data_IF_108625997762
#
_entry.id   IF_108625997762
#
_cell.length_a   1.000
_cell.length_b   1.000
_cell.length_c   1.000
_cell.angle_alpha   90.00
_cell.angle_beta   90.00
_cell.angle_gamma   90.00
#
_symmetry.space_group_name_H-M   'P 1'
#
loop_
_entity.id
_entity.type
_entity.pdbx_description
1 polymer ?
#
# COMPACT_ATOMS: atom_id res chain seq x y z
N UNK A 1 18.93 -13.37 -24.84
CA UNK A 1 18.54 -12.50 -24.00
C UNK A 1 17.38 -11.64 -23.97
N UNK A 2 16.67 -12.64 -22.58
CA UNK A 2 15.21 -11.85 -22.54
C UNK A 2 15.53 -10.00 -22.47
N UNK A 3 14.82 -9.35 -23.58
CA UNK A 3 15.27 -7.98 -24.10
C UNK A 3 15.11 -7.59 -22.25
N UNK A 4 15.45 -6.11 -21.76
CA UNK A 4 15.27 -5.45 -20.66
C UNK A 4 13.70 -5.18 -20.49
N UNK A 5 12.72 -5.04 -22.13
CA UNK A 5 11.28 -5.16 -21.38
C UNK A 5 10.71 -5.93 -20.74
N UNK A 6 11.47 -7.12 -20.65
CA UNK A 6 10.71 -8.77 -20.13
C UNK A 6 11.35 -8.93 -18.72
N UNK A 7 12.34 -8.23 -18.46
CA UNK A 7 12.76 -8.27 -16.62
C UNK A 7 11.48 -8.30 -15.87
N UNK A 8 11.54 -9.41 -14.89
CA UNK A 8 10.50 -9.46 -14.10
C UNK A 8 10.22 -7.92 -13.12
N UNK A 9 11.59 -7.25 -12.80
CA UNK A 9 11.59 -6.18 -12.06
C UNK A 9 10.42 -4.93 -12.85
N UNK A 10 10.61 -4.82 -14.53
CA UNK A 10 10.10 -3.91 -15.20
C UNK A 10 8.82 -4.51 -15.38
N UNK A 11 8.40 -5.78 -15.77
CA UNK A 11 6.78 -6.42 -15.48
C UNK A 11 5.96 -5.76 -14.40
N UNK A 12 6.38 -5.89 -13.23
CA UNK A 12 5.73 -5.90 -11.76
C UNK A 12 5.63 -4.02 -11.79
N UNK A 13 7.00 -3.51 -12.39
CA UNK A 13 6.66 -1.79 -12.28
C UNK A 13 5.59 -1.49 -13.32
N UNK A 14 5.49 -1.97 -14.76
CA UNK A 14 4.20 -1.86 -15.07
C UNK A 14 3.29 -2.19 -14.89
N UNK A 15 2.66 -3.38 -14.14
CA UNK A 15 1.19 -3.59 -13.70
C UNK A 15 0.99 -3.11 -12.60
N UNK A 16 1.80 -2.41 -11.97
CA UNK A 16 1.69 -1.90 -10.56
C UNK A 16 1.49 -0.05 -11.29
N UNK A 17 1.50 0.47 -12.44
CA UNK A 17 1.38 1.31 -12.91
C UNK A 17 -0.37 1.04 -14.16
N UNK A 18 -0.14 0.24 -14.48
CA UNK A 18 -1.78 -0.37 -15.42
C UNK A 18 -2.94 -0.71 -13.76
N UNK A 19 -2.55 -1.09 -12.88
CA UNK A 19 -3.67 -0.87 -11.79
C UNK A 19 -3.87 0.35 -11.10
N UNK A 20 -3.06 0.92 -11.15
CA UNK A 20 -3.41 2.93 -10.66
C UNK A 20 -3.84 3.75 -11.68
N UNK A 21 -3.71 3.31 -12.86
CA UNK A 21 -3.81 4.28 -14.23
C UNK A 21 -5.49 4.72 -14.33
N UNK A 22 -5.71 5.41 -14.75
CA UNK A 22 -7.12 6.15 -15.16
C UNK A 22 -7.87 4.87 -15.48
N UNK A 23 -7.50 4.38 -16.54
CA UNK A 23 -8.76 3.10 -17.11
C UNK A 23 -9.08 2.11 -16.06
N UNK A 24 -8.10 1.48 -15.71
CA UNK A 24 -8.61 0.63 -14.14
C UNK A 24 -8.86 0.96 -12.99
N UNK A 25 -8.01 2.14 -12.34
CA UNK A 25 -9.13 2.76 -11.17
C UNK A 25 -9.46 4.35 -10.57
N UNK A 26 -8.55 4.45 -12.26
CA UNK A 26 -8.69 6.41 -12.08
C UNK A 26 -8.11 7.12 -11.71
N UNK A 27 -6.76 6.72 -11.54
CA UNK A 27 -5.58 7.30 -10.98
C UNK A 27 -4.86 7.89 -11.99
N UNK A 28 -3.78 8.51 -11.36
CA UNK A 28 -3.05 9.24 -12.60
C UNK A 28 -2.43 8.70 -13.59
N UNK A 29 -1.92 9.13 -14.71
CA UNK A 29 -1.12 8.87 -15.94
C UNK A 29 0.28 8.83 -15.53
N UNK A 30 1.08 8.31 -15.62
CA UNK A 30 2.47 8.89 -15.87
C UNK A 30 3.52 7.50 -16.53
N UNK A 31 4.73 8.28 -17.06
CA UNK A 31 4.84 7.11 -18.07
C UNK A 31 6.39 6.08 -16.56
N UNK A 32 6.35 5.24 -17.05
CA UNK A 32 6.98 4.29 -16.28
C UNK A 32 8.43 3.91 -17.07
N UNK A 33 9.89 4.72 -16.06
CA UNK A 33 11.05 4.38 -16.60
C UNK A 33 11.38 2.56 -16.73
N UNK A 34 12.14 2.28 -17.90
CA UNK A 34 12.51 0.83 -17.97
C UNK A 34 13.89 0.92 -18.16
N UNK A 35 14.25 -0.57 -17.72
CA UNK A 35 15.85 -0.80 -17.78
C UNK A 35 16.12 -1.63 -16.77
N UNK A 36 15.33 -1.49 -15.69
CA UNK A 36 15.80 -2.49 -13.89
C UNK A 36 16.08 -3.76 -14.78
N UNK A 37 17.43 -4.15 -14.04
CA UNK A 37 17.54 -6.04 -14.81
C UNK A 37 17.00 -6.81 -13.01
N UNK A 38 16.76 -7.62 -13.58
CA UNK A 38 16.63 -9.00 -12.38
C UNK A 38 17.38 -9.14 -11.27
N UNK A 39 17.26 -9.26 -10.13
CA UNK A 39 18.47 -9.46 -9.34
C UNK A 39 18.70 -11.44 -9.42
N UNK A 40 19.94 -11.05 -9.02
CA UNK A 40 20.24 -13.33 -8.95
C UNK A 40 20.20 -13.53 -7.64
N UNK A 41 19.18 -12.63 -6.69
CA UNK A 41 19.28 -13.40 -5.43
C UNK A 41 18.46 -12.84 -4.65
N UNK A 42 17.13 -13.45 -4.12
CA UNK A 42 16.19 -12.71 -3.00
C UNK A 42 17.24 -12.33 -1.49
N UNK A 43 16.76 -11.63 -0.60
CA UNK A 43 17.33 -11.50 0.80
C UNK A 43 15.83 -11.12 1.95
N UNK A 44 15.80 -12.44 2.64
CA UNK A 44 14.72 -12.14 3.32
C UNK A 44 15.24 -11.30 4.56
N UNK A 45 16.49 -11.39 4.85
CA UNK A 45 17.02 -10.45 6.45
C UNK A 45 16.94 -9.16 5.71
N UNK A 46 17.58 -8.89 4.61
CA UNK A 46 17.03 -7.02 3.51
C UNK A 46 15.67 -6.43 4.03
N UNK A 47 14.70 -7.45 3.44
CA UNK A 47 13.04 -7.85 3.23
C UNK A 47 12.57 -6.96 4.85
N UNK A 48 13.23 -7.60 5.93
CA UNK A 48 12.66 -7.88 7.24
C UNK A 48 13.29 -6.82 8.08
N UNK A 49 14.24 -5.95 7.34
CA UNK A 49 14.64 -4.75 8.05
C UNK A 49 14.71 -3.14 7.40
N UNK A 50 13.41 -3.79 6.26
CA UNK A 50 12.86 -2.50 5.21
C UNK A 50 11.69 -2.53 5.42
N UNK A 51 10.93 -3.47 5.21
CA UNK A 51 9.00 -3.47 5.04
C UNK A 51 8.47 -2.80 6.54
N UNK A 52 8.17 -1.37 6.90
CA UNK A 52 7.33 -1.86 7.30
C UNK A 52 6.10 -2.21 8.16
N UNK A 53 5.95 -2.29 9.98
CA UNK A 53 4.19 -2.80 10.53
C UNK A 53 3.48 -2.35 10.30
N UNK A 54 2.60 -2.46 9.46
CA UNK A 54 0.97 -2.03 9.78
C UNK A 54 1.13 -1.07 11.45
N UNK A 55 1.83 -1.61 12.19
CA UNK A 55 1.52 -0.54 13.80
C UNK A 55 2.68 -0.10 13.73
N UNK A 56 3.49 0.46 12.76
CA UNK A 56 4.75 1.60 13.24
C UNK A 56 4.17 2.62 13.00
N UNK A 57 5.04 3.59 14.37
CA UNK A 57 4.59 4.82 14.08
C UNK A 57 4.88 5.62 12.82
N UNK A 58 4.70 7.03 12.95
CA UNK A 58 4.80 7.79 11.96
C UNK A 58 6.54 8.70 12.01
N UNK A 59 7.07 8.51 13.29
CA UNK A 59 8.65 8.50 13.26
C UNK A 59 9.46 7.46 12.64
N UNK A 60 8.85 5.82 12.61
CA UNK A 60 9.59 5.11 12.16
C UNK A 60 9.27 4.62 10.77
N UNK A 61 7.91 5.37 10.20
CA UNK A 61 7.95 5.08 8.53
C UNK A 61 8.97 6.47 8.16
N UNK A 62 8.88 7.56 8.08
CA UNK A 62 9.48 8.91 7.94
C UNK A 62 11.38 8.19 8.09
N UNK A 63 11.37 7.35 8.76
CA UNK A 63 12.90 7.17 9.26
C UNK A 63 13.43 6.33 8.15
N UNK A 64 12.66 5.43 8.46
CA UNK A 64 12.39 4.24 6.89
C UNK A 64 12.74 5.03 5.46
N UNK A 65 11.89 5.80 5.12
CA UNK A 65 11.93 6.39 3.72
C UNK A 65 12.58 7.25 3.68
N UNK A 66 13.60 8.13 4.44
CA UNK A 66 14.71 8.78 4.30
C UNK A 66 15.91 7.81 4.00
N UNK A 67 16.34 6.72 4.57
CA UNK A 67 17.34 5.38 4.17
C UNK A 67 17.20 5.45 2.34
N UNK A 68 15.45 5.68 1.91
CA UNK A 68 15.77 5.56 0.27
C UNK A 68 15.80 6.85 -0.22
N UNK A 69 16.01 7.83 0.10
CA UNK A 69 16.08 9.03 -0.52
C UNK A 69 14.89 9.88 -0.60
N UNK A 70 13.49 9.12 0.03
CA UNK A 70 12.75 9.60 -0.01
C UNK A 70 11.97 10.48 1.16
N UNK A 71 11.16 11.67 0.96
CA UNK A 71 10.59 12.36 1.73
C UNK A 71 9.36 11.95 2.59
N UNK A 72 9.13 13.31 2.95
CA UNK A 72 7.77 12.59 4.21
C UNK A 72 6.48 12.95 2.82
N UNK A 73 6.64 13.79 2.13
CA UNK A 73 5.70 14.38 0.69
C UNK A 73 5.78 12.82 0.32
N UNK A 74 6.63 12.11 -0.11
CA UNK A 74 6.70 11.08 -0.67
C UNK A 74 5.89 9.29 0.33
N UNK A 75 5.94 9.77 1.50
CA UNK A 75 5.42 8.98 2.56
C UNK A 75 4.34 9.02 2.23
N UNK A 76 3.66 10.35 2.21
CA UNK A 76 2.00 10.96 2.14
C UNK A 76 1.54 10.30 0.89
N UNK A 77 2.14 10.37 0.41
CA UNK A 77 1.92 10.32 -1.29
C UNK A 77 1.12 8.68 -1.90
N UNK A 78 2.47 7.86 -1.46
CA UNK A 78 2.87 6.41 -1.36
C UNK A 78 1.39 5.77 -0.79
N UNK A 79 1.45 5.98 0.86
CA UNK A 79 0.25 6.01 1.66
C UNK A 79 -0.98 6.08 0.79
N UNK A 80 -1.26 6.73 -0.22
CA UNK A 80 -2.57 6.83 -1.17
C UNK A 80 -3.06 5.70 -1.73
N UNK A 81 -1.91 4.59 -1.90
CA UNK A 81 -2.00 3.48 -2.43
C UNK A 81 -3.10 2.33 -1.66
N UNK A 82 -3.36 2.49 0.16
CA UNK A 82 -4.59 2.08 0.35
C UNK A 82 -5.92 2.38 0.16
N UNK A 83 -6.12 3.29 -0.72
CA UNK A 83 -7.27 3.65 -1.20
C UNK A 83 -8.00 2.91 -1.92
N UNK A 84 -7.12 1.59 -2.46
CA UNK A 84 -7.58 0.41 -2.96
C UNK A 84 -6.99 -1.10 -2.35
N UNK A 85 -8.22 -1.89 -2.30
CA UNK A 85 -7.57 -3.23 -2.00
C UNK A 85 -8.02 -3.55 -0.48
N UNK A 86 -7.77 -4.30 0.47
CA UNK A 86 -8.23 -4.93 1.37
C UNK A 86 -7.36 -5.14 2.79
N UNK A 87 -7.59 -5.48 3.93
CA UNK A 87 -6.52 -4.98 5.03
C UNK A 87 -7.46 -6.29 5.68
N UNK A 88 -6.25 -6.49 7.32
CA UNK A 88 -7.07 -7.19 8.57
C UNK A 88 -7.56 -5.69 9.11
N UNK A 89 -8.76 -5.76 10.66
CA UNK A 89 -8.92 -4.51 11.13
C UNK A 89 -8.12 -4.25 12.29
N UNK A 90 -7.58 -2.96 12.50
CA UNK A 90 -6.38 -2.49 13.39
C UNK A 90 -7.67 -2.68 14.95
N UNK A 91 -7.53 -3.17 15.78
CA UNK A 91 -7.94 -3.30 16.71
C UNK A 91 -7.56 -1.70 17.89
N UNK A 92 -6.65 -1.13 17.61
CA UNK A 92 -6.61 0.47 18.12
C UNK A 92 -7.04 1.37 17.66
N UNK A 93 -8.04 1.54 16.78
CA UNK A 93 -8.82 2.19 15.66
C UNK A 93 -10.13 2.92 16.63
N UNK A 94 -10.78 4.15 15.94
CA UNK A 94 -12.19 4.87 17.07
C UNK A 94 -12.76 3.66 17.29
N UNK A 95 -13.32 3.68 18.82
CA UNK A 95 -14.37 2.79 19.26
C UNK A 95 -15.50 2.51 18.51
N UNK A 96 -15.62 3.96 18.08
CA UNK A 96 -17.14 3.84 17.15
C UNK A 96 -16.80 3.16 15.94
N UNK A 97 -16.02 3.05 15.31
CA UNK A 97 -15.66 2.73 14.10
C UNK A 97 -15.49 0.93 14.20
N UNK A 98 -14.47 0.58 15.33
CA UNK A 98 -13.83 -0.35 16.12
C UNK A 98 -15.06 -0.99 15.78
N UNK A 99 -16.32 -0.42 16.79
CA UNK A 99 -17.51 -1.52 17.00
C UNK A 99 -18.03 -1.83 15.66
N UNK A 100 -17.95 -0.95 14.73
CA UNK A 100 -18.34 -1.10 13.38
C UNK A 100 -17.69 -2.42 12.38
N UNK A 101 -16.34 -2.31 12.86
CA UNK A 101 -15.46 -3.38 12.32
C UNK A 101 -15.61 -4.81 12.82
N UNK A 102 -15.76 -4.81 14.53
CA UNK A 102 -15.85 -5.91 15.24
C UNK A 102 -17.01 -6.81 14.44
N UNK A 103 -18.68 -5.65 14.39
CA UNK A 103 -19.77 -7.08 13.95
C UNK A 103 -19.13 -7.41 12.63
N UNK A 104 -18.00 -7.12 11.46
CA UNK A 104 -17.74 -7.61 10.29
C UNK A 104 -16.52 -8.68 11.00
N UNK A 105 -15.93 -8.50 11.59
CA UNK A 105 -14.55 -9.28 12.64
C UNK A 105 -14.58 -9.71 13.13
N UNK A 106 -15.65 -10.82 13.94
CA UNK A 106 -15.87 -11.19 15.22
C UNK A 106 -14.15 -11.90 15.57
N UNK A 107 -14.04 -11.67 17.13
CA UNK A 107 -12.90 -12.68 17.40
C UNK A 107 -12.64 -13.94 16.99
N UNK A 108 -13.89 -14.66 16.97
CA UNK A 108 -13.17 -16.06 16.04
C UNK A 108 -13.63 -16.18 14.96
N UNK A 109 -13.31 -15.69 14.05
CA UNK A 109 -13.34 -15.44 12.30
C UNK A 109 -12.38 -15.57 11.70
N UNK A 110 -12.23 -16.51 10.76
CA UNK A 110 -11.32 -16.87 9.83
C UNK A 110 -10.02 -16.08 10.00
N UNK A 111 -8.87 -15.75 10.24
CA UNK A 111 -8.24 -14.89 10.34
C UNK A 111 -8.09 -14.31 8.77
N UNK A 112 -8.13 -14.75 8.04
CA UNK A 112 -8.36 -14.53 6.43
C UNK A 112 -9.13 -13.85 5.68
N UNK A 113 -9.95 -13.27 6.50
CA UNK A 113 -11.16 -12.59 6.49
C UNK A 113 -10.61 -10.66 6.35
N UNK A 114 -10.84 -10.51 5.70
CA UNK A 114 -10.36 -8.95 5.12
C UNK A 114 -11.15 -8.00 4.74
N UNK A 115 -11.20 -7.10 5.44
CA UNK A 115 -11.68 -5.83 4.86
C UNK A 115 -11.53 -4.54 3.77
N UNK A 116 -12.50 -4.01 3.41
CA UNK A 116 -11.67 -2.68 2.40
C UNK A 116 -11.08 -1.79 2.92
N UNK A 117 -10.21 -1.61 2.90
CA UNK A 117 -9.44 -0.26 3.31
C UNK A 117 -9.66 1.17 3.75
N UNK A 118 -10.97 1.52 2.11
CA UNK A 118 -11.20 3.00 2.70
C UNK A 118 -12.93 2.81 1.74
N UNK A 119 -13.93 3.78 1.66
CA UNK A 119 -15.28 3.49 1.03
C UNK A 119 -15.20 3.47 -0.26
N UNK A 120 -14.33 3.52 -0.87
CA UNK A 120 -14.00 3.04 -2.46
C UNK A 120 -12.91 2.37 -3.28
N UNK A 121 -13.13 1.49 -2.84
CA UNK A 121 -11.99 0.10 -2.69
C UNK A 121 -11.28 -0.32 -4.52
N UNK A 122 -11.87 0.01 -5.18
CA UNK A 122 -12.02 -0.12 -6.62
C UNK A 122 -11.27 1.01 -7.30
N UNK A 123 -11.60 2.08 -6.53
CA UNK A 123 -11.21 3.70 -7.12
C UNK A 123 -10.30 4.06 -6.51
N UNK A 124 -9.03 4.68 -7.37
CA UNK A 124 -7.89 5.21 -6.47
C UNK A 124 -7.91 6.74 -6.55
N UNK A 125 -8.99 7.32 -5.43
CA UNK A 125 -9.41 8.64 -5.49
C UNK A 125 -8.29 9.36 -3.49
N UNK A 126 -8.70 10.43 -3.54
CA UNK A 126 -8.90 10.99 -1.96
C UNK A 126 -9.28 10.45 -0.58
N UNK A 127 -10.46 9.83 -1.02
CA UNK A 127 -10.98 9.21 0.07
C UNK A 127 -10.56 8.52 1.51
N UNK A 128 -9.49 7.78 1.01
CA UNK A 128 -8.64 7.35 2.02
C UNK A 128 -7.97 8.31 2.93
N UNK A 129 -7.60 9.84 2.40
CA UNK A 129 -7.22 10.70 3.17
C UNK A 129 -8.22 11.48 4.07
N UNK A 130 -9.90 11.72 3.30
CA UNK A 130 -10.56 12.33 4.07
C UNK A 130 -11.18 11.33 5.06
N UNK A 131 -10.93 10.21 5.27
CA UNK A 131 -11.72 9.20 6.43
C UNK A 131 -10.35 8.89 7.02
N UNK A 132 -9.39 9.42 6.70
CA UNK A 132 -8.41 9.35 8.30
C UNK A 132 -8.56 10.65 8.81
N UNK A 133 -8.80 12.02 8.27
CA UNK A 133 -9.49 13.45 8.94
C UNK A 133 -10.73 12.84 10.12
N UNK A 134 -11.51 11.74 9.29
CA UNK A 134 -12.80 11.91 10.29
C UNK A 134 -12.86 10.97 11.19
N UNK A 135 -11.27 10.28 11.08
CA UNK A 135 -11.33 9.41 12.60
C UNK A 135 -10.21 10.37 14.28
N UNK A 136 -10.28 11.21 13.50
CA UNK A 136 -9.44 11.99 14.49
C UNK A 136 -10.29 12.79 15.30
#
# INVERSE_FOLDING_TARGET
MLGEKLALSNINSLRSFEVVDEEETGGPYWEVKLGRLDSLTASQEDSDNIMPSPTSNATTLITLFQRFNLTVKDLVALSRSHSIGSEKPDPTIDPGFKAELDKQCPLDVDQNKTLNLDSTPFVFDNQYFKNSEQSI
#
